data_IF_392087516703
#
_entry.id   IF_392087516703
#
_cell.length_a   1.000
_cell.length_b   1.000
_cell.length_c   1.000
_cell.angle_alpha   90.00
_cell.angle_beta   90.00
_cell.angle_gamma   90.00
#
_symmetry.space_group_name_H-M   'P 1'
#
loop_
_entity.id
_entity.type
_entity.pdbx_description
1 polymer ?
#
# COMPACT_ATOMS: atom_id res chain seq x y z
N UNK A 1 21.47 25.04 12.70
CA UNK A 1 21.18 24.09 13.03
C UNK A 1 21.28 23.38 12.19
N UNK A 2 22.11 21.80 11.96
CA UNK A 2 22.54 20.71 11.14
C UNK A 2 21.41 20.87 10.02
N UNK A 3 20.35 20.57 10.11
CA UNK A 3 18.90 20.13 9.45
C UNK A 3 18.23 21.41 8.91
N UNK A 4 18.67 22.78 8.89
CA UNK A 4 18.21 23.71 8.14
C UNK A 4 19.81 23.86 7.13
N UNK A 5 21.05 24.02 7.69
CA UNK A 5 22.07 23.81 6.74
C UNK A 5 22.30 23.33 5.31
N UNK A 6 21.45 22.03 5.91
CA UNK A 6 21.81 20.98 5.20
C UNK A 6 19.93 20.69 4.12
N UNK A 7 19.44 21.51 4.41
CA UNK A 7 18.11 21.65 3.53
C UNK A 7 17.00 21.25 4.18
N UNK A 8 16.98 20.46 4.86
CA UNK A 8 15.77 20.13 5.52
C UNK A 8 14.77 20.12 6.14
N UNK A 9 14.60 21.72 6.33
CA UNK A 9 13.68 22.48 7.22
C UNK A 9 13.65 23.84 6.03
N UNK A 10 12.71 24.08 5.94
CA UNK A 10 12.67 25.43 5.57
C UNK A 10 11.71 26.73 6.07
N UNK A 11 11.96 28.09 6.12
CA UNK A 11 11.25 28.67 6.84
C UNK A 11 9.83 29.41 6.24
N UNK A 12 8.92 29.78 7.09
CA UNK A 12 7.58 29.91 6.21
C UNK A 12 7.95 31.68 6.40
N UNK A 13 6.63 31.94 5.94
CA UNK A 13 6.32 33.43 6.24
C UNK A 13 6.49 34.33 7.25
N UNK A 14 5.57 33.46 8.23
CA UNK A 14 5.69 33.60 9.55
C UNK A 14 6.75 33.10 10.43
N UNK A 15 7.80 33.06 9.60
CA UNK A 15 9.11 32.81 10.11
C UNK A 15 9.01 31.22 11.42
N UNK A 16 8.22 29.87 11.13
CA UNK A 16 8.23 28.67 11.44
C UNK A 16 8.62 27.96 10.69
N UNK A 17 9.49 27.26 11.01
CA UNK A 17 10.04 26.23 10.76
C UNK A 17 9.79 24.54 10.64
N UNK A 18 9.53 24.53 9.45
CA UNK A 18 8.80 22.87 9.03
C UNK A 18 9.55 22.22 7.98
N UNK A 19 9.46 20.93 7.87
CA UNK A 19 10.07 20.05 7.03
C UNK A 19 9.91 20.59 5.82
N UNK A 20 11.03 20.34 5.13
CA UNK A 20 11.44 20.53 3.63
C UNK A 20 11.02 19.62 3.39
N UNK A 21 10.35 19.21 1.78
CA UNK A 21 10.53 18.05 0.87
C UNK A 21 11.60 16.92 0.80
N UNK A 22 12.51 17.67 1.23
CA UNK A 22 13.91 16.71 1.23
C UNK A 22 14.11 16.07 2.22
N UNK A 23 13.02 15.76 3.60
CA UNK A 23 12.87 15.57 4.63
C UNK A 23 12.05 14.44 4.58
N UNK A 24 11.87 14.39 3.70
CA UNK A 24 10.98 12.76 3.53
C UNK A 24 11.63 12.68 1.68
N UNK A 25 12.57 12.67 1.32
CA UNK A 25 13.13 12.43 0.33
C UNK A 25 13.61 11.01 0.47
N UNK A 26 14.54 10.30 -0.36
CA UNK A 26 15.26 9.23 0.03
C UNK A 26 15.88 8.68 -1.50
N UNK A 27 17.34 8.20 -1.22
CA UNK A 27 18.30 8.10 -2.34
C UNK A 27 17.69 6.36 -3.05
N UNK A 28 16.99 6.74 -4.36
CA UNK A 28 16.64 5.57 -4.88
C UNK A 28 17.95 5.06 -6.31
N UNK A 29 18.49 4.04 -5.13
CA UNK A 29 19.15 3.51 -6.76
C UNK A 29 18.69 3.00 -8.37
N UNK A 30 19.73 3.91 -8.73
CA UNK A 30 19.48 2.94 -10.70
C UNK A 30 19.44 1.51 -10.77
N UNK A 31 20.59 1.00 -9.92
CA UNK A 31 21.04 -0.40 -10.04
C UNK A 31 19.81 -0.90 -9.11
N UNK A 32 19.38 -2.35 -9.91
CA UNK A 32 18.39 -3.43 -9.19
C UNK A 32 19.61 -4.06 -8.53
N UNK A 33 19.40 -4.88 -7.15
CA UNK A 33 20.13 -5.85 -6.78
C UNK A 33 19.27 -7.17 -7.25
N UNK A 34 19.94 -8.45 -7.13
CA UNK A 34 19.25 -9.70 -7.98
C UNK A 34 19.30 -10.18 -6.51
N UNK A 35 17.74 -10.65 -6.00
CA UNK A 35 17.24 -11.64 -4.75
C UNK A 35 17.58 -13.64 -5.23
N UNK A 36 18.96 -13.42 -5.41
CA UNK A 36 20.37 -14.64 -5.22
C UNK A 36 21.60 -14.96 -5.29
N UNK A 37 21.70 -15.04 -6.48
CA UNK A 37 23.47 -14.58 -6.49
C UNK A 37 23.76 -13.07 -6.58
N UNK A 38 24.99 -13.16 -5.29
CA UNK A 38 25.83 -11.79 -5.36
C UNK A 38 25.78 -11.25 -6.73
N UNK A 39 25.56 -9.63 -7.10
CA UNK A 39 26.40 -9.13 -8.34
C UNK A 39 27.48 -7.96 -7.98
N UNK A 40 28.26 -8.02 -8.14
CA UNK A 40 28.86 -6.10 -8.30
C UNK A 40 28.34 -5.19 -8.40
N UNK A 41 28.38 -4.20 -7.36
CA UNK A 41 27.38 -3.46 -7.52
C UNK A 41 28.99 -1.76 -7.94
N UNK A 42 29.39 -1.49 -8.77
CA UNK A 42 30.43 -0.39 -9.00
C UNK A 42 30.08 0.97 -8.61
N UNK A 43 29.17 1.87 -9.23
CA UNK A 43 28.77 3.17 -8.46
C UNK A 43 27.23 2.91 -8.82
N UNK A 44 26.64 3.37 -7.37
CA UNK A 44 25.43 3.63 -7.37
C UNK A 44 25.10 4.91 -7.68
N UNK A 45 24.26 5.61 -8.60
CA UNK A 45 23.80 6.66 -8.88
C UNK A 45 22.21 6.82 -8.56
N UNK A 46 22.02 7.35 -7.66
CA UNK A 46 20.49 7.74 -7.28
C UNK A 46 19.97 8.99 -7.84
N UNK A 47 18.33 8.69 -7.92
CA UNK A 47 17.84 9.36 -7.84
C UNK A 47 16.82 10.12 -6.64
N UNK A 48 16.03 11.36 -6.38
CA UNK A 48 15.71 11.64 -5.60
C UNK A 48 13.95 10.55 -5.37
N UNK A 49 13.55 9.91 -4.24
CA UNK A 49 12.35 9.06 -4.43
C UNK A 49 11.62 9.37 -3.41
N UNK A 50 10.26 9.77 -3.23
CA UNK A 50 9.58 10.33 -2.20
C UNK A 50 8.07 9.13 -1.95
N UNK A 51 8.46 8.18 -1.03
CA UNK A 51 7.40 6.92 -0.84
C UNK A 51 6.31 7.01 -0.72
N UNK A 52 5.78 8.42 0.10
CA UNK A 52 4.77 8.26 0.53
C UNK A 52 3.65 9.08 -1.35
N UNK A 53 4.40 9.82 -1.81
CA UNK A 53 3.95 10.24 -3.57
C UNK A 53 3.68 8.84 -4.47
N UNK A 54 4.50 7.75 -4.07
CA UNK A 54 5.13 6.96 -4.99
C UNK A 54 3.05 5.68 -4.55
N UNK A 55 2.83 5.80 -2.92
CA UNK A 55 2.29 4.80 -3.15
C UNK A 55 1.10 5.17 -3.22
N UNK A 56 0.63 7.07 -2.76
CA UNK A 56 -0.55 7.37 -3.17
C UNK A 56 -0.25 8.18 -4.06
N UNK A 57 -1.73 7.61 -5.13
CA UNK A 57 -2.04 8.85 -6.11
C UNK A 57 -3.02 9.79 -5.47
N UNK A 58 -4.29 9.93 -4.58
CA UNK A 58 -5.08 11.05 -4.26
C UNK A 58 -5.04 10.91 -3.25
N UNK A 59 -3.95 11.53 -1.90
CA UNK A 59 -4.47 11.83 -0.90
C UNK A 59 -5.70 11.99 -0.14
N UNK A 60 -6.48 12.75 -0.19
CA UNK A 60 -8.02 12.93 -0.37
C UNK A 60 -8.95 11.75 0.12
N UNK A 61 -7.99 10.47 -0.66
CA UNK A 61 -9.17 9.66 -0.59
C UNK A 61 -8.45 8.46 -0.51
N UNK A 62 -7.36 8.45 0.06
CA UNK A 62 -6.48 7.18 0.76
C UNK A 62 -6.04 6.93 2.13
N UNK A 63 -6.37 5.50 2.44
CA UNK A 63 -6.54 5.43 4.06
C UNK A 63 -5.53 4.22 4.24
N UNK A 64 -5.16 4.18 5.24
CA UNK A 64 -3.91 3.22 5.62
C UNK A 64 -4.85 1.55 6.37
N UNK A 65 -4.88 0.65 6.23
CA UNK A 65 -5.74 -0.66 6.64
C UNK A 65 -4.96 -1.55 7.19
N UNK A 66 -4.85 -1.47 8.67
CA UNK A 66 -4.03 -2.89 9.09
C UNK A 66 -4.71 -3.95 8.67
N UNK A 67 -3.73 -5.13 8.07
CA UNK A 67 -4.70 -6.51 8.13
C UNK A 67 -4.18 -7.23 8.91
N UNK A 68 -5.31 -8.27 9.17
CA UNK A 68 -5.34 -9.37 10.02
C UNK A 68 -5.45 -10.68 9.63
N UNK A 69 -4.34 -11.80 9.94
CA UNK A 69 -4.94 -12.94 9.28
C UNK A 69 -3.92 -13.11 7.48
N UNK A 70 -4.12 -14.49 7.47
CA UNK A 70 -3.30 -14.72 6.43
C UNK A 70 -4.17 -15.36 5.00
N UNK A 71 -5.41 -14.68 4.90
CA UNK A 71 -6.27 -15.01 3.28
C UNK A 71 -6.15 -14.43 2.60
N UNK A 72 -4.53 -13.76 2.40
CA UNK A 72 -4.22 -12.84 0.91
C UNK A 72 -2.84 -13.81 1.13
N UNK A 73 -2.26 -14.45 1.68
CA UNK A 73 -0.52 -14.60 1.97
C UNK A 73 -0.39 -14.96 -0.01
N UNK A 74 -0.74 -15.81 -0.35
CA UNK A 74 -0.38 -16.16 -2.07
C UNK A 74 -0.41 -15.10 -2.72
N UNK A 75 -1.11 -13.82 -2.48
CA UNK A 75 -1.23 -12.36 -3.26
C UNK A 75 0.29 -11.25 -2.34
N UNK A 76 0.59 -11.90 -1.20
CA UNK A 76 2.18 -11.23 -0.87
C UNK A 76 1.38 -10.53 0.47
N UNK A 77 0.17 -10.80 1.03
CA UNK A 77 -0.49 -9.44 1.83
C UNK A 77 -0.34 -10.65 3.33
N UNK A 78 0.32 -10.11 4.08
CA UNK A 78 0.76 -10.87 5.40
C UNK A 78 -0.26 -10.41 6.48
N UNK A 79 -0.06 -11.02 7.43
CA UNK A 79 -0.47 -10.55 8.96
C UNK A 79 0.02 -9.66 9.61
N UNK A 80 -0.13 -8.11 9.74
CA UNK A 80 0.29 -7.10 10.46
C UNK A 80 0.72 -6.13 9.21
N UNK A 81 0.90 -6.31 7.76
CA UNK A 81 0.74 -5.17 6.81
C UNK A 81 -0.21 -4.11 7.29
N UNK A 82 0.30 -3.37 6.50
CA UNK A 82 -0.66 -2.05 6.41
C UNK A 82 -0.74 -1.78 4.72
N UNK A 83 -2.35 -2.26 4.40
CA UNK A 83 -2.67 -1.46 3.01
C UNK A 83 -3.11 -0.76 2.48
N UNK A 84 -2.28 0.06 1.90
CA UNK A 84 -2.50 1.41 1.08
C UNK A 84 -3.97 1.68 0.35
N UNK A 85 -5.30 2.56 0.69
CA UNK A 85 -6.53 1.83 0.14
C UNK A 85 -6.91 3.05 -0.29
N UNK A 86 -7.22 3.53 -1.62
CA UNK A 86 -7.92 4.35 -2.09
C UNK A 86 -9.54 4.07 -2.36
N UNK A 87 -9.60 4.93 -1.36
CA UNK A 87 -11.63 4.78 -1.24
C UNK A 87 -12.21 5.60 -2.30
N UNK A 88 -13.50 4.14 -2.73
CA UNK A 88 -13.78 4.20 -4.18
C UNK A 88 -15.39 3.21 -3.47
N UNK A 89 -16.48 3.41 -4.35
CA UNK A 89 -17.51 2.21 -3.77
C UNK A 89 -17.51 1.49 -5.02
N UNK A 90 -16.66 1.53 -6.19
CA UNK A 90 -16.26 1.00 -6.99
C UNK A 90 -15.04 -0.06 -7.72
N UNK A 91 -14.73 -0.56 -7.94
CA UNK A 91 -13.72 -1.81 -8.25
C UNK A 91 -14.03 -2.58 -9.57
N UNK A 92 -12.77 -3.34 -10.02
CA UNK A 92 -12.52 -3.47 -10.82
C UNK A 92 -12.75 -5.46 -10.92
N UNK A 93 -13.54 -6.23 -11.50
CA UNK A 93 -12.72 -7.77 -11.46
C UNK A 93 -11.21 -8.12 -11.53
N UNK A 94 -10.91 -8.37 -9.90
CA UNK A 94 -9.25 -8.95 -10.16
C UNK A 94 -8.80 -8.04 -9.50
N UNK A 95 -9.49 -6.91 -8.76
CA UNK A 95 -8.59 -6.02 -7.99
C UNK A 95 -8.69 -6.30 -6.42
N UNK A 96 -7.79 -6.52 -5.58
CA UNK A 96 -7.88 -6.71 -4.42
C UNK A 96 -8.66 -5.42 -3.14
N UNK A 97 -9.45 -6.10 -2.83
CA UNK A 97 -10.73 -4.53 -2.10
C UNK A 97 -10.63 -4.82 -1.12
N UNK A 98 -10.81 -3.99 -0.15
CA UNK A 98 -11.49 -3.71 1.31
C UNK A 98 -12.94 -3.62 0.92
N UNK A 99 -13.72 -4.66 1.40
CA UNK A 99 -15.31 -4.64 1.42
C UNK A 99 -15.91 -5.10 2.78
N UNK A 100 -17.16 -4.59 2.93
CA UNK A 100 -17.72 -4.97 4.11
C UNK A 100 -18.86 -6.13 3.86
N UNK A 101 -19.35 -6.95 4.30
CA UNK A 101 -20.35 -8.11 3.85
C UNK A 101 -20.71 -8.31 5.11
N UNK A 102 -22.28 -8.18 5.48
CA UNK A 102 -22.82 -7.65 6.87
C UNK A 102 -21.94 -7.42 8.06
N UNK A 103 -21.88 -6.02 7.73
CA UNK A 103 -21.14 -5.13 8.69
C UNK A 103 -19.74 -5.44 8.81
N UNK A 104 -19.11 -6.59 8.50
CA UNK A 104 -17.98 -7.17 8.98
C UNK A 104 -16.83 -6.49 7.87
N UNK A 105 -15.84 -5.99 8.12
CA UNK A 105 -14.51 -5.55 7.36
C UNK A 105 -13.57 -6.95 6.57
N UNK A 106 -13.50 -7.18 5.45
CA UNK A 106 -12.61 -7.81 5.06
C UNK A 106 -11.52 -7.81 3.55
N UNK A 107 -10.45 -8.31 3.32
CA UNK A 107 -9.50 -7.78 2.06
C UNK A 107 -9.53 -9.34 1.54
N UNK A 108 -9.78 -8.97 -0.22
CA UNK A 108 -9.97 -10.28 -0.68
C UNK A 108 -10.03 -9.46 -2.00
N UNK A 109 -9.92 -10.58 -3.15
CA UNK A 109 -9.93 -10.15 -4.71
C UNK A 109 -11.41 -10.41 -5.30
N UNK A 110 -11.81 -9.48 -5.68
CA UNK A 110 -13.00 -8.89 -5.99
C UNK A 110 -13.42 -10.11 -7.48
N UNK A 111 -14.18 -10.82 -7.63
CA UNK A 111 -14.24 -11.74 -8.37
C UNK A 111 -15.91 -11.60 -8.83
N UNK A 112 -16.15 -12.65 -9.83
CA UNK A 112 -17.83 -12.75 -10.25
C UNK A 112 -18.01 -13.99 -10.73
N UNK A 113 -18.76 -14.56 -10.25
CA UNK A 113 -19.78 -16.06 -10.39
C UNK A 113 -20.96 -16.03 -10.82
N UNK A 114 -21.14 -16.49 -12.17
CA UNK A 114 -22.32 -16.59 -12.53
C UNK A 114 -23.01 -15.21 -12.43
N UNK A 115 -22.70 -14.24 -13.47
CA UNK A 115 -22.73 -12.84 -13.50
C UNK A 115 -22.74 -12.22 -11.78
N UNK A 116 -22.77 -12.63 -10.86
CA UNK A 116 -22.64 -11.81 -9.52
C UNK A 116 -21.26 -11.48 -8.67
N UNK A 117 -21.22 -11.17 -8.11
CA UNK A 117 -19.71 -10.61 -7.74
C UNK A 117 -19.14 -11.78 -6.57
N UNK A 118 -17.94 -11.83 -6.29
CA UNK A 118 -17.79 -13.06 -5.38
C UNK A 118 -16.50 -12.44 -4.44
N UNK A 119 -15.93 -12.63 -3.37
CA UNK A 119 -14.78 -12.35 -2.91
C UNK A 119 -14.03 -13.85 -3.01
N UNK A 120 -12.53 -13.64 -3.24
CA UNK A 120 -12.04 -14.39 -3.36
C UNK A 120 -10.93 -14.43 -2.57
N UNK A 121 -10.49 -15.52 -1.49
CA UNK A 121 -9.27 -15.54 -0.63
C UNK A 121 -8.10 -15.48 -1.63
N UNK A 122 -6.35 -15.32 -1.33
CA UNK A 122 -5.55 -15.59 -1.88
C UNK A 122 -4.67 -17.00 -1.10
N UNK A 123 -5.86 -17.68 -0.59
CA UNK A 123 -4.93 -18.92 0.29
C UNK A 123 -6.23 -19.95 0.23
N UNK A 124 -5.66 -21.14 -0.20
CA UNK A 124 -6.12 -22.41 -0.77
C UNK A 124 -7.24 -22.97 0.64
N UNK A 125 -6.76 -22.58 1.74
CA UNK A 125 -7.37 -23.08 3.36
C UNK A 125 -8.78 -22.15 3.20
N UNK A 126 -8.95 -21.19 2.33
CA UNK A 126 -10.20 -20.59 2.83
C UNK A 126 -11.04 -20.64 1.99
N UNK A 127 -12.56 -20.53 1.76
CA UNK A 127 -13.61 -20.60 0.94
C UNK A 127 -13.81 -19.24 0.14
N UNK A 128 -14.26 -18.86 -0.91
CA UNK A 128 -14.96 -18.12 -2.01
C UNK A 128 -16.25 -17.79 -0.85
N UNK A 129 -16.02 -16.11 -0.73
CA UNK A 129 -17.21 -15.97 0.20
C UNK A 129 -18.34 -15.49 -1.11
N UNK A 130 -19.55 -16.04 -1.31
CA UNK A 130 -20.59 -15.56 -2.04
C UNK A 130 -21.53 -14.91 -1.20
N UNK A 131 -21.74 -13.63 -1.00
CA UNK A 131 -22.29 -12.77 -0.20
C UNK A 131 -23.54 -13.18 -0.47
N UNK A 132 -24.15 -13.56 0.74
CA UNK A 132 -25.91 -13.46 0.37
C UNK A 132 -26.86 -12.67 1.08
N UNK A 133 -26.00 -10.89 1.08
CA UNK A 133 -26.82 -9.73 1.53
C UNK A 133 -25.94 -8.69 1.21
N UNK A 134 -25.99 -7.39 1.42
CA UNK A 134 -25.27 -6.64 1.29
C UNK A 134 -23.70 -6.78 0.92
N UNK A 135 -23.09 -6.62 -0.26
CA UNK A 135 -21.85 -6.49 -0.21
C UNK A 135 -21.19 -4.90 -0.53
N UNK A 136 -20.32 -4.18 -0.07
CA UNK A 136 -19.90 -2.69 -0.11
C UNK A 136 -18.54 -3.05 -0.31
N UNK A 137 -17.76 -2.36 -1.04
CA UNK A 137 -16.51 -1.81 -1.37
C UNK A 137 -16.45 -0.44 -0.90
N UNK A 138 -15.62 -0.85 0.33
CA UNK A 138 -14.75 0.55 0.89
C UNK A 138 -13.83 1.25 0.04
N UNK A 139 -13.31 0.27 -0.59
CA UNK A 139 -11.96 1.19 -1.84
C UNK A 139 -10.73 -0.34 -2.16
N UNK A 140 -10.56 0.36 -3.23
CA UNK A 140 -9.24 -0.68 -3.81
C UNK A 140 -7.29 -0.49 -3.28
N UNK A 141 -7.64 -1.41 -3.19
CA UNK A 141 -5.87 -1.90 -2.24
C UNK A 141 -4.92 -1.56 -3.33
N UNK A 142 -4.13 -0.16 -3.46
CA UNK A 142 -3.33 0.26 -4.30
C UNK A 142 -1.56 -0.36 -4.12
N UNK A 143 -1.27 -0.17 -2.95
CA UNK A 143 0.03 -0.62 -2.50
C UNK A 143 -0.19 -1.58 -0.83
N UNK A 144 0.85 -1.60 -0.67
CA UNK A 144 1.05 -2.29 1.06
C UNK A 144 2.49 -1.53 1.53
N UNK A 145 2.51 -1.71 2.93
CA UNK A 145 3.73 -1.17 3.73
C UNK A 145 4.05 -2.21 4.70
N UNK A 146 5.41 -2.90 4.33
CA UNK A 146 5.82 -3.82 5.80
C UNK A 146 6.93 -3.42 6.15
N UNK A 147 7.16 -3.76 7.40
CA UNK A 147 8.08 -3.02 8.21
C UNK A 147 9.31 -4.69 8.32
N UNK A 148 10.35 -4.79 8.39
CA UNK A 148 11.60 -5.62 8.81
C UNK A 148 11.99 -4.77 9.82
N UNK A 149 12.38 -5.77 11.31
CA UNK A 149 13.10 -5.60 11.97
C UNK A 149 11.62 -4.59 13.31
N UNK A 150 12.86 -4.46 14.51
CA UNK A 150 12.15 -4.11 15.62
C UNK A 150 12.23 -2.21 15.99
#
# INVERSE_FOLDING_TARGET
LRLSEQGYLKRTADEVWIPDERFFERSLSDTSVVAGLPTFISDVAADPFMIDQFLVNKPSKTILIPVQGDSMINVGINDGDIVVVEVSSTANNGDIVVATIDEEFTVKTLGKKKGKPVLLPANDSYPVIQPKGSLKILGVVIGLVRKYGK
#
